data_IF_997484475167
#
_entry.id   IF_997484475167
#
_cell.length_a   1.000
_cell.length_b   1.000
_cell.length_c   1.000
_cell.angle_alpha   90.00
_cell.angle_beta   90.00
_cell.angle_gamma   90.00
#
_symmetry.space_group_name_H-M   'P 1'
#
loop_
_entity.id
_entity.type
_entity.pdbx_description
1 polymer ?
#
# COMPACT_ATOMS: atom_id res chain seq x y z
N UNK A 1 -44.44 6.00 8.40
CA UNK A 1 -45.18 5.48 10.00
C UNK A 1 -44.46 3.66 9.39
N UNK A 2 -45.34 3.37 8.34
CA UNK A 2 -44.94 1.48 7.81
C UNK A 2 -43.79 1.08 7.84
N UNK A 3 -42.96 2.13 7.40
CA UNK A 3 -41.51 2.15 7.38
C UNK A 3 -40.72 1.75 8.52
N UNK A 4 -40.93 2.74 9.39
CA UNK A 4 -39.90 3.07 10.42
C UNK A 4 -40.53 1.44 11.62
N UNK A 5 -41.39 1.52 11.35
CA UNK A 5 -42.10 0.49 12.19
C UNK A 5 -41.28 -0.71 12.02
N UNK A 6 -40.97 -0.99 10.66
CA UNK A 6 -40.18 -2.68 10.03
C UNK A 6 -38.66 -2.31 10.32
N UNK A 7 -38.51 -1.17 10.21
CA UNK A 7 -36.96 -0.82 11.14
C UNK A 7 -36.92 -1.02 12.65
N UNK A 8 -37.64 -0.10 13.17
CA UNK A 8 -37.84 -1.04 14.36
C UNK A 8 -38.05 -2.47 15.06
N UNK A 9 -38.80 -2.86 14.11
CA UNK A 9 -38.97 -5.03 14.64
C UNK A 9 -37.44 -5.29 14.14
N UNK A 10 -36.86 -5.04 13.34
CA UNK A 10 -35.54 -5.51 13.05
C UNK A 10 -34.39 -5.11 13.49
N UNK A 11 -34.35 -3.67 13.92
CA UNK A 11 -33.40 -3.42 15.25
C UNK A 11 -33.55 -3.98 16.61
N UNK A 12 -34.88 -4.00 16.92
CA UNK A 12 -35.24 -5.35 17.91
C UNK A 12 -34.52 -6.47 17.67
N UNK A 13 -34.71 -7.26 16.48
CA UNK A 13 -34.53 -8.57 16.20
C UNK A 13 -32.61 -8.42 16.30
N UNK A 14 -32.03 -7.96 15.76
CA UNK A 14 -30.52 -7.11 16.16
C UNK A 14 -30.04 -6.91 17.63
N UNK A 15 -30.87 -6.34 18.47
CA UNK A 15 -30.52 -5.79 19.31
C UNK A 15 -29.14 -5.97 20.04
N UNK A 16 -29.37 -7.37 20.39
CA UNK A 16 -28.51 -7.87 20.99
C UNK A 16 -26.82 -7.68 20.51
N UNK A 17 -27.11 -8.51 19.08
CA UNK A 17 -26.13 -8.08 18.37
C UNK A 17 -25.43 -6.42 18.02
N UNK A 18 -26.24 -5.65 18.31
CA UNK A 18 -25.94 -4.33 18.26
C UNK A 18 -25.34 -3.70 19.18
N UNK A 19 -26.44 -4.41 20.31
CA UNK A 19 -25.56 -3.57 21.76
C UNK A 19 -24.38 -3.51 22.15
N UNK A 20 -23.94 -5.38 21.96
CA UNK A 20 -22.41 -5.93 21.94
C UNK A 20 -21.60 -5.59 21.63
N UNK A 21 -21.75 -5.15 20.14
CA UNK A 21 -20.93 -4.41 18.90
C UNK A 21 -20.54 -2.96 19.07
N UNK A 22 -21.88 -1.88 18.74
CA UNK A 22 -21.54 -1.14 18.70
C UNK A 22 -20.88 -0.12 19.87
N UNK A 23 -20.40 0.64 19.86
CA UNK A 23 -19.55 1.92 20.98
C UNK A 23 -19.87 2.97 20.53
N UNK A 24 -20.60 3.61 21.27
CA UNK A 24 -20.67 4.96 21.29
C UNK A 24 -19.46 5.93 21.21
N UNK A 25 -18.80 5.94 22.01
CA UNK A 25 -17.41 6.15 21.81
C UNK A 25 -16.99 6.61 20.34
N UNK A 26 -17.31 5.66 19.37
CA UNK A 26 -16.62 5.55 18.10
C UNK A 26 -17.52 6.08 17.36
N UNK A 27 -19.25 6.62 17.54
CA UNK A 27 -20.05 6.55 16.56
C UNK A 27 -20.06 8.28 16.67
N UNK A 28 -20.57 8.49 18.29
CA UNK A 28 -20.62 9.83 18.64
C UNK A 28 -20.74 10.94 18.01
N UNK A 29 -19.20 10.97 17.37
CA UNK A 29 -19.01 12.43 16.14
C UNK A 29 -19.85 12.66 14.80
N UNK A 30 -20.03 11.33 14.59
CA UNK A 30 -21.27 11.26 13.21
C UNK A 30 -22.18 11.42 13.63
N UNK A 31 -22.53 10.93 14.80
CA UNK A 31 -24.10 11.26 15.76
C UNK A 31 -24.47 12.88 15.45
N UNK A 32 -23.34 13.21 16.27
CA UNK A 32 -23.97 14.53 16.32
C UNK A 32 -24.13 15.49 15.03
N UNK A 33 -22.87 14.99 14.28
CA UNK A 33 -22.55 15.77 12.74
C UNK A 33 -23.58 15.65 12.02
N UNK A 34 -24.28 14.27 11.82
CA UNK A 34 -25.49 13.68 11.21
C UNK A 34 -26.55 14.23 11.85
N UNK A 35 -26.81 15.10 12.77
CA UNK A 35 -27.78 16.11 13.69
C UNK A 35 -29.12 14.76 13.91
N UNK A 36 -28.44 13.53 13.91
CA UNK A 36 -29.22 12.29 14.40
C UNK A 36 -29.21 12.67 16.53
N UNK A 37 -28.13 12.97 17.10
CA UNK A 37 -28.82 13.29 18.60
C UNK A 37 -27.84 15.17 18.69
N UNK A 38 -28.07 15.51 19.81
CA UNK A 38 -27.59 16.87 20.10
C UNK A 38 -26.27 16.69 21.00
N UNK A 39 -25.10 16.94 21.14
CA UNK A 39 -24.15 16.62 22.17
C UNK A 39 -25.26 16.48 23.81
N UNK A 40 -26.01 17.42 24.44
CA UNK A 40 -26.64 16.70 25.25
C UNK A 40 -27.59 15.77 25.29
N UNK A 41 -28.25 15.04 24.04
CA UNK A 41 -28.55 14.16 24.74
C UNK A 41 -27.38 12.43 24.71
N UNK A 42 -26.51 13.11 24.00
CA UNK A 42 -25.63 11.69 23.57
C UNK A 42 -25.01 11.37 25.08
N UNK A 43 -24.65 12.98 26.27
CA UNK A 43 -24.32 12.49 27.38
C UNK A 43 -26.03 12.14 28.04
N UNK A 44 -26.68 11.87 27.85
CA UNK A 44 -27.52 11.39 28.89
C UNK A 44 -27.78 10.05 28.40
N UNK A 45 -27.40 9.24 27.34
CA UNK A 45 -27.38 8.11 26.71
C UNK A 45 -26.08 7.29 27.61
N UNK A 46 -24.92 8.18 27.29
CA UNK A 46 -23.86 8.00 27.59
C UNK A 46 -23.31 7.66 29.65
N UNK A 47 -23.34 6.69 29.07
CA UNK A 47 -22.78 5.86 30.76
C UNK A 47 -21.33 5.26 30.67
N UNK A 48 -20.48 5.05 31.86
CA UNK A 48 -19.48 4.53 32.28
C UNK A 48 -19.09 2.91 31.28
N UNK A 49 -20.21 2.26 31.21
CA UNK A 49 -20.69 0.99 30.93
C UNK A 49 -20.54 0.87 29.36
N UNK A 50 -19.77 -0.04 28.73
CA UNK A 50 -20.09 0.66 27.30
C UNK A 50 -21.32 -0.08 26.61
N UNK A 51 -21.33 -1.74 26.97
CA UNK A 51 -22.67 -2.01 26.25
C UNK A 51 -24.19 -1.50 27.10
N UNK A 52 -24.00 -0.34 28.30
CA UNK A 52 -25.27 0.17 29.19
C UNK A 52 -25.56 1.37 27.83
N UNK A 53 -24.21 2.00 27.36
CA UNK A 53 -24.22 3.27 26.30
C UNK A 53 -24.78 2.85 25.40
N UNK A 54 -24.48 1.75 24.84
CA UNK A 54 -24.96 1.04 23.70
C UNK A 54 -26.47 0.94 23.68
N UNK A 55 -26.88 -0.18 24.59
CA UNK A 55 -27.97 -0.63 24.92
C UNK A 55 -29.29 0.82 24.94
N UNK A 56 -28.84 1.60 25.92
CA UNK A 56 -29.00 2.93 25.87
C UNK A 56 -29.98 3.77 24.38
N UNK A 57 -28.71 3.65 23.90
CA UNK A 57 -28.66 4.13 22.70
C UNK A 57 -29.69 3.54 21.55
N UNK A 58 -29.92 1.99 21.17
CA UNK A 58 -30.55 1.36 20.82
C UNK A 58 -32.19 0.97 21.19
N UNK A 59 -32.24 1.65 22.69
CA UNK A 59 -33.73 2.04 23.07
C UNK A 59 -33.81 3.34 22.65
N UNK A 60 -33.16 4.13 22.79
CA UNK A 60 -33.38 5.79 22.17
C UNK A 60 -34.46 5.85 20.87
N UNK A 61 -33.07 5.03 19.90
CA UNK A 61 -33.71 4.77 18.50
C UNK A 61 -34.96 3.93 18.65
N UNK A 62 -35.00 2.81 19.12
CA UNK A 62 -36.54 2.23 19.03
C UNK A 62 -37.75 3.35 19.85
N UNK A 63 -37.42 3.22 20.85
CA UNK A 63 -38.74 3.92 21.49
C UNK A 63 -39.24 5.62 21.21
N UNK A 64 -38.16 6.54 20.78
CA UNK A 64 -37.89 7.78 20.50
C UNK A 64 -37.62 8.32 19.44
N UNK A 65 -36.92 7.71 18.54
CA UNK A 65 -36.17 8.08 17.26
C UNK A 65 -36.48 7.13 16.46
N UNK A 66 -37.19 6.77 15.99
CA UNK A 66 -37.58 5.51 14.70
C UNK A 66 -37.28 5.98 13.72
N UNK A 67 -37.85 6.96 13.53
CA UNK A 67 -37.59 8.00 12.29
C UNK A 67 -35.74 8.17 11.75
N UNK A 68 -35.12 7.99 12.80
CA UNK A 68 -33.25 7.95 12.49
C UNK A 68 -32.78 6.40 12.21
N UNK A 69 -33.74 5.45 12.43
CA UNK A 69 -32.40 4.42 11.91
C UNK A 69 -31.89 4.37 10.99
N UNK A 70 -32.40 4.80 9.95
CA UNK A 70 -32.16 4.77 8.56
C UNK A 70 -30.33 5.76 8.74
N UNK A 71 -30.84 6.43 9.38
CA UNK A 71 -29.52 7.52 9.50
C UNK A 71 -28.48 7.11 10.73
N UNK A 72 -28.81 6.31 11.19
CA UNK A 72 -27.86 5.78 12.80
C UNK A 72 -27.07 4.26 11.64
N UNK A 73 -28.02 3.73 10.69
CA UNK A 73 -27.47 2.99 9.59
C UNK A 73 -26.61 2.85 9.22
N UNK A 74 -26.85 4.23 8.36
CA UNK A 74 -25.60 4.79 7.42
C UNK A 74 -24.68 5.28 7.91
N UNK A 75 -24.85 5.79 9.38
CA UNK A 75 -22.90 6.06 9.81
C UNK A 75 -22.31 4.95 10.71
N UNK A 76 -23.11 3.70 10.57
CA UNK A 76 -22.93 2.35 10.87
C UNK A 76 -21.96 1.45 9.99
N UNK A 77 -22.43 1.95 8.38
CA UNK A 77 -22.24 1.55 7.61
C UNK A 77 -19.91 1.68 7.54
N UNK A 78 -19.52 2.41 7.71
CA UNK A 78 -18.42 2.86 7.76
C UNK A 78 -17.71 2.03 8.69
N UNK A 79 -17.85 1.96 10.48
CA UNK A 79 -17.29 0.99 11.21
C UNK A 79 -17.70 -0.30 11.25
N UNK A 80 -19.03 -0.36 11.22
CA UNK A 80 -19.95 -1.71 11.63
C UNK A 80 -21.06 -2.27 10.36
N UNK A 81 -20.43 -1.98 9.32
CA UNK A 81 -20.86 -2.48 8.09
C UNK A 81 -21.58 -3.94 7.80
N UNK A 82 -21.19 -4.91 8.87
CA UNK A 82 -21.68 -6.39 9.16
C UNK A 82 -22.59 -5.91 9.97
N UNK A 83 -22.67 -5.34 10.56
CA UNK A 83 -23.88 -5.45 11.66
C UNK A 83 -25.23 -4.93 10.59
N UNK A 84 -24.94 -3.48 9.76
CA UNK A 84 -26.07 -3.24 8.40
C UNK A 84 -25.93 -3.82 7.84
N UNK A 85 -25.19 -4.69 6.95
CA UNK A 85 -25.45 -6.11 6.07
C UNK A 85 -26.90 -7.00 7.04
N UNK A 86 -26.10 -7.55 8.68
CA UNK A 86 -27.11 -8.25 9.25
C UNK A 86 -28.62 -7.66 9.15
N UNK A 87 -28.41 -6.56 9.78
CA UNK A 87 -29.85 -5.56 10.05
C UNK A 87 -30.56 -5.74 8.21
N UNK A 88 -30.09 -5.36 7.07
CA UNK A 88 -30.69 -5.03 6.04
C UNK A 88 -31.13 -6.66 5.81
N UNK A 89 -30.45 -7.66 5.85
CA UNK A 89 -30.72 -9.31 5.68
C UNK A 89 -32.17 -9.67 6.25
N UNK A 90 -31.99 -9.05 7.50
CA UNK A 90 -33.08 -9.82 8.37
C UNK A 90 -34.46 -8.82 7.54
N UNK A 91 -34.68 -7.57 7.76
CA UNK A 91 -35.11 -6.84 7.01
C UNK A 91 -35.57 -7.33 5.59
N UNK A 92 -35.03 -7.67 5.16
CA UNK A 92 -34.85 -8.10 3.56
C UNK A 92 -35.42 -9.63 3.44
N UNK A 93 -35.46 -10.68 4.33
CA UNK A 93 -36.11 -11.83 4.99
C UNK A 93 -37.53 -11.96 5.01
N UNK A 94 -37.71 -10.54 6.20
CA UNK A 94 -39.41 -10.95 6.55
C UNK A 94 -40.01 -9.76 5.67
N UNK A 95 -39.53 -8.47 5.65
CA UNK A 95 -40.22 -7.51 4.59
C UNK A 95 -40.08 -7.62 2.95
N UNK A 96 -39.24 -8.16 2.49
CA UNK A 96 -38.84 -7.81 1.24
C UNK A 96 -37.81 -6.69 1.20
N UNK A 97 -38.07 -6.12 -0.52
CA UNK A 97 -36.73 -5.91 -0.91
C UNK A 97 -35.69 -4.77 0.04
N UNK A 98 -34.45 -4.57 0.36
CA UNK A 98 -33.57 -3.86 0.87
C UNK A 98 -32.50 -4.28 -0.67
N UNK A 99 -32.51 -2.90 -1.25
CA UNK A 99 -31.14 -3.21 -2.34
C UNK A 99 -29.73 -3.21 -1.50
N UNK A 100 -29.77 -4.39 -0.87
CA UNK A 100 -28.11 -4.45 -0.69
C UNK A 100 -27.58 -5.41 -1.59
N UNK A 101 -26.41 -4.77 -2.76
CA UNK A 101 -25.85 -5.76 -3.20
C UNK A 101 -25.59 -7.17 -2.48
N UNK A 102 -25.76 -8.06 -2.34
CA UNK A 102 -24.86 -9.25 -1.33
C UNK A 102 -23.64 -8.89 -1.67
N UNK A 103 -22.69 -8.79 -0.68
CA UNK A 103 -21.10 -8.77 -1.20
C UNK A 103 -20.93 -10.02 -0.84
N UNK A 104 -20.01 -10.99 -1.72
CA UNK A 104 -19.73 -11.57 -2.08
C UNK A 104 -19.26 -12.63 -0.20
N UNK A 105 -19.30 -13.93 0.17
CA UNK A 105 -18.87 -14.16 0.89
C UNK A 105 -17.55 -14.73 0.64
N UNK A 106 -16.18 -14.15 0.92
CA UNK A 106 -14.90 -14.39 0.32
C UNK A 106 -13.83 -15.08 1.67
N UNK A 107 -14.58 -14.78 3.13
CA UNK A 107 -13.48 -14.96 3.98
C UNK A 107 -13.73 -16.76 4.26
N UNK A 108 -13.65 -17.89 3.68
CA UNK A 108 -13.99 -19.27 4.33
C UNK A 108 -12.40 -19.65 4.32
N UNK A 109 -12.51 -20.46 5.22
CA UNK A 109 -11.70 -21.43 6.34
C UNK A 109 -10.52 -21.63 5.02
N UNK A 110 -11.32 -22.65 3.97
CA UNK A 110 -10.44 -22.54 2.82
C UNK A 110 -9.59 -21.32 2.00
N UNK A 111 -9.82 -20.36 2.20
CA UNK A 111 -9.04 -19.34 1.52
C UNK A 111 -7.91 -18.52 2.22
N UNK A 112 -8.12 -18.77 3.69
CA UNK A 112 -7.54 -18.73 4.72
C UNK A 112 -6.39 -19.64 5.00
N UNK A 113 -6.44 -21.00 5.12
CA UNK A 113 -5.60 -21.88 5.22
C UNK A 113 -4.90 -22.63 3.69
N UNK A 114 -5.15 -21.85 2.99
CA UNK A 114 -4.29 -22.22 1.70
C UNK A 114 -4.19 -21.40 0.53
N UNK A 115 -4.83 -20.91 -0.20
CA UNK A 115 -4.83 -19.89 -1.22
C UNK A 115 -3.97 -18.63 -0.78
N UNK A 116 -3.95 -17.71 0.31
CA UNK A 116 -3.67 -16.56 0.51
C UNK A 116 -2.47 -17.06 1.24
N UNK A 117 -1.81 -18.15 1.82
CA UNK A 117 -0.80 -18.29 2.34
C UNK A 117 0.03 -18.71 1.35
N UNK A 118 -0.04 -19.72 0.46
CA UNK A 118 0.21 -19.58 -1.02
C UNK A 118 0.52 -18.11 -1.59
N UNK A 119 0.17 -17.34 -1.79
CA UNK A 119 0.05 -16.05 -2.47
C UNK A 119 1.26 -15.09 -1.76
N UNK A 120 0.58 -15.36 -0.71
CA UNK A 120 1.90 -14.36 0.06
C UNK A 120 2.87 -15.17 0.23
N UNK A 121 3.61 -16.42 0.26
CA UNK A 121 4.60 -17.19 -0.10
C UNK A 121 5.63 -16.70 -1.62
N UNK A 122 4.55 -16.95 -2.42
CA UNK A 122 4.95 -16.25 -3.69
C UNK A 122 5.63 -15.17 -4.15
N UNK A 123 4.85 -13.96 -3.57
CA UNK A 123 5.24 -12.31 -3.30
C UNK A 123 6.69 -12.56 -2.33
N UNK A 124 6.72 -13.22 -1.69
CA UNK A 124 7.65 -13.29 -0.44
C UNK A 124 9.25 -13.63 -1.31
N UNK A 125 8.87 -14.68 -2.10
CA UNK A 125 10.16 -15.78 -3.05
C UNK A 125 10.37 -14.31 -4.30
N UNK A 126 9.12 -13.74 -4.88
CA UNK A 126 9.57 -13.08 -6.31
C UNK A 126 10.02 -11.58 -5.47
N UNK A 127 9.84 -11.14 -4.21
CA UNK A 127 10.04 -9.77 -3.99
C UNK A 127 12.00 -10.33 -3.15
N UNK A 128 12.35 -11.05 -2.76
CA UNK A 128 13.89 -11.94 -1.97
C UNK A 128 14.71 -12.12 -3.66
N UNK A 129 14.25 -12.45 -4.83
CA UNK A 129 14.55 -12.92 -6.05
C UNK A 129 15.18 -14.30 -5.75
N UNK A 130 14.32 -15.18 -5.14
CA UNK A 130 14.07 -16.47 -5.17
C UNK A 130 13.18 -17.76 -6.02
N UNK A 131 13.46 -16.51 -7.75
CA UNK A 131 12.71 -17.03 -9.11
C UNK A 131 12.82 -18.99 -9.58
N UNK A 132 14.20 -19.47 -8.81
CA UNK A 132 14.19 -20.99 -9.09
C UNK A 132 12.92 -21.53 -8.42
N UNK A 133 12.71 -21.27 -6.51
CA UNK A 133 11.53 -21.54 -5.89
C UNK A 133 10.17 -21.60 -6.51
N UNK A 134 9.96 -20.14 -6.76
CA UNK A 134 8.90 -19.23 -7.53
C UNK A 134 8.27 -20.52 -8.25
N UNK A 135 9.24 -20.64 -9.60
CA UNK A 135 8.89 -21.07 -10.83
C UNK A 135 8.38 -22.85 -10.29
N UNK A 136 9.33 -23.36 -9.30
CA UNK A 136 9.09 -24.55 -9.09
C UNK A 136 7.74 -24.84 -8.47
N UNK A 137 6.97 -23.08 -7.76
CA UNK A 137 5.18 -23.63 -7.19
C UNK A 137 5.02 -23.55 -8.49
N UNK A 138 5.08 -22.64 -9.14
CA UNK A 138 4.51 -22.28 -10.61
C UNK A 138 3.97 -23.56 -11.40
N UNK A 139 4.88 -24.38 -11.46
CA UNK A 139 4.75 -25.77 -12.19
C UNK A 139 3.96 -26.82 -12.37
N UNK A 140 4.42 -26.72 -10.36
CA UNK A 140 3.82 -27.82 -9.56
C UNK A 140 2.05 -27.70 -9.69
N UNK A 141 1.67 -26.07 -9.79
CA UNK A 141 0.77 -26.19 -9.66
C UNK A 141 -0.30 -26.07 -11.06
N UNK A 142 0.72 -25.93 -11.67
CA UNK A 142 0.01 -25.88 -13.33
C UNK A 142 -0.34 -27.31 -13.60
N UNK A 143 0.99 -28.38 -13.74
CA UNK A 143 0.83 -29.68 -13.66
C UNK A 143 -0.56 -30.65 -13.04
N UNK A 144 -0.54 -29.63 -11.61
CA UNK A 144 -1.78 -30.32 -10.66
C UNK A 144 -3.40 -29.77 -11.79
N UNK A 145 -2.77 -28.93 -12.57
CA UNK A 145 -4.37 -28.59 -13.22
C UNK A 145 -4.77 -29.13 -13.94
N UNK A 146 -3.79 -29.48 -15.06
CA UNK A 146 -3.55 -29.99 -16.32
C UNK A 146 -4.22 -31.86 -15.99
N UNK A 147 -3.47 -32.39 -14.89
CA UNK A 147 -3.49 -33.75 -14.72
C UNK A 147 -5.04 -33.87 -13.99
N UNK A 148 -5.57 -32.77 -13.74
CA UNK A 148 -6.82 -32.42 -13.19
C UNK A 148 -8.19 -32.46 -14.24
N UNK A 149 -7.72 -32.13 -15.50
CA UNK A 149 -8.54 -32.07 -16.89
C UNK A 149 -8.63 -33.16 -17.39
N UNK A 150 -7.15 -34.44 -17.08
CA UNK A 150 -7.92 -36.03 -17.65
C UNK A 150 -8.60 -36.88 -16.36
N UNK A 151 -8.71 -36.20 -15.06
CA UNK A 151 -9.40 -37.41 -14.28
C UNK A 151 -10.95 -37.36 -15.05
N UNK A 152 -11.16 -38.40 -14.95
CA UNK A 152 -12.83 -38.98 -15.73
C UNK A 152 -13.94 -38.03 -14.55
N UNK A 153 -13.60 -38.53 -13.31
CA UNK A 153 -14.50 -38.01 -12.21
C UNK A 153 -13.82 -37.24 -10.68
N UNK A 154 -14.07 -35.89 -11.61
CA UNK A 154 -13.49 -35.01 -10.44
C UNK A 154 -14.29 -34.29 -10.04
N UNK A 155 -14.46 -34.03 -8.61
CA UNK A 155 -15.86 -33.40 -8.14
C UNK A 155 -15.73 -31.68 -8.77
N UNK A 156 -16.61 -30.95 -8.38
CA UNK A 156 -16.59 -29.37 -8.64
C UNK A 156 -15.88 -28.51 -7.77
N UNK A 157 -16.15 -29.01 -6.50
CA UNK A 157 -15.39 -28.53 -5.14
C UNK A 157 -13.95 -28.70 -5.23
N UNK A 158 -13.29 -29.79 -5.91
CA UNK A 158 -11.65 -30.04 -6.05
C UNK A 158 -11.20 -29.59 -6.91
N UNK A 159 -12.01 -29.60 -8.13
CA UNK A 159 -11.76 -28.46 -9.35
C UNK A 159 -11.40 -27.12 -9.23
N UNK A 160 -12.75 -26.15 -8.51
CA UNK A 160 -12.38 -25.02 -8.48
C UNK A 160 -11.62 -24.93 -6.92
N UNK A 161 -11.49 -25.85 -6.72
CA UNK A 161 -10.18 -25.44 -5.02
C UNK A 161 -8.54 -25.50 -5.74
N UNK A 162 -8.61 -26.43 -6.93
CA UNK A 162 -7.68 -26.55 -7.53
C UNK A 162 -7.45 -24.97 -8.82
N UNK A 163 -8.22 -24.80 -9.23
CA UNK A 163 -8.56 -23.52 -9.79
C UNK A 163 -8.13 -22.26 -8.45
N UNK A 164 -8.61 -22.21 -8.18
CA UNK A 164 -8.38 -21.34 -6.78
C UNK A 164 -6.54 -21.05 -6.54
N UNK A 165 -5.54 -22.44 -6.52
CA UNK A 165 -4.65 -22.63 -5.95
C UNK A 165 -3.65 -21.83 -7.58
N UNK A 166 -4.29 -22.83 -8.51
CA UNK A 166 -3.41 -22.50 -9.71
C UNK A 166 -4.22 -20.75 -10.41
N UNK A 167 -5.28 -20.29 -9.93
CA UNK A 167 -4.94 -18.65 -10.24
C UNK A 167 -4.28 -18.10 -9.58
N UNK A 168 -4.01 -18.02 -8.28
CA UNK A 168 -3.04 -17.28 -6.98
C UNK A 168 -1.41 -17.42 -7.71
N UNK A 169 -1.03 -18.62 -8.24
CA UNK A 169 0.21 -18.83 -9.34
C UNK A 169 0.21 -17.91 -10.32
N UNK A 170 -0.71 -17.98 -11.10
CA UNK A 170 -0.94 -17.41 -12.48
C UNK A 170 -0.96 -15.65 -11.74
N UNK A 171 -1.47 -14.89 -11.02
CA UNK A 171 -1.58 -13.67 -10.21
C UNK A 171 -0.17 -13.27 -9.97
N UNK A 172 0.22 -14.35 -9.46
CA UNK A 172 2.02 -14.11 -9.03
C UNK A 172 2.56 -14.01 -9.95
N UNK A 173 2.67 -14.29 -10.84
CA UNK A 173 3.59 -14.55 -11.94
C UNK A 173 3.67 -13.20 -12.83
N UNK A 174 2.33 -12.43 -13.36
CA UNK A 174 1.80 -11.66 -13.32
C UNK A 174 2.21 -10.43 -12.57
N UNK A 175 2.57 -10.27 -11.42
CA UNK A 175 2.81 -9.40 -10.45
C UNK A 175 4.56 -9.85 -10.70
N UNK A 176 5.15 -10.62 -10.74
CA UNK A 176 6.83 -11.04 -10.55
C UNK A 176 7.23 -10.03 -12.00
N UNK A 177 6.81 -10.58 -13.24
CA UNK A 177 7.33 -9.98 -14.43
C UNK A 177 7.14 -8.19 -14.47
N UNK A 178 5.86 -8.04 -13.54
CA UNK A 178 5.65 -6.39 -13.82
C UNK A 178 6.94 -5.92 -12.40
N UNK A 179 7.02 -6.19 -11.49
CA UNK A 179 7.81 -6.33 -10.47
C UNK A 179 9.44 -6.28 -10.98
N UNK A 180 10.03 -6.80 -12.36
CA UNK A 180 10.94 -6.79 -12.96
C UNK A 180 11.16 -6.02 -14.34
N UNK A 181 10.20 -5.01 -14.28
CA UNK A 181 9.87 -4.18 -15.29
C UNK A 181 9.43 -4.88 -16.24
N UNK A 182 9.34 -5.98 -16.97
CA UNK A 182 8.84 -6.71 -18.09
C UNK A 182 8.29 -5.84 -18.81
N UNK A 183 7.79 -4.61 -20.08
CA UNK A 183 7.47 -4.01 -20.67
C UNK A 183 6.42 -4.83 -22.06
N UNK A 184 7.42 -6.27 -22.56
CA UNK A 184 6.44 -6.98 -22.97
C UNK A 184 5.30 -8.14 -22.51
N UNK A 185 5.51 -7.82 -21.08
CA UNK A 185 4.19 -8.94 -20.07
C UNK A 185 2.87 -8.41 -21.22
N UNK A 186 2.20 -6.92 -21.58
CA UNK A 186 1.24 -6.85 -22.06
C UNK A 186 0.88 -7.89 -23.76
N UNK A 187 2.10 -8.37 -24.29
CA UNK A 187 2.14 -9.11 -25.38
C UNK A 187 2.04 -10.63 -25.29
N UNK A 188 1.91 -11.38 -23.74
CA UNK A 188 2.03 -12.32 -23.81
C UNK A 188 0.62 -12.61 -23.37
N UNK A 189 -0.19 -12.79 -24.77
CA UNK A 189 -1.51 -13.33 -24.94
C UNK A 189 -1.56 -14.67 -24.37
N UNK A 190 -1.02 -15.91 -24.31
CA UNK A 190 -1.23 -16.99 -23.41
C UNK A 190 -1.37 -16.88 -22.46
N UNK A 191 -0.49 -16.07 -21.99
CA UNK A 191 -0.39 -16.20 -20.13
C UNK A 191 -1.96 -15.53 -19.82
N UNK A 192 -1.98 -14.16 -20.11
CA UNK A 192 -3.63 -13.65 -20.07
C UNK A 192 -4.78 -14.14 -20.55
N UNK A 193 -4.72 -14.97 -21.73
CA UNK A 193 -5.97 -16.21 -22.24
C UNK A 193 -5.98 -17.31 -20.99
N UNK A 194 -4.98 -17.84 -20.30
CA UNK A 194 -4.83 -18.54 -19.33
C UNK A 194 -5.52 -18.31 -17.97
N UNK A 195 -4.69 -17.06 -17.64
CA UNK A 195 -5.56 -15.92 -16.58
C UNK A 195 -7.00 -15.92 -16.43
N UNK A 196 -7.23 -15.78 -17.64
CA UNK A 196 -8.82 -14.96 -17.59
C UNK A 196 -9.37 -16.56 -17.81
N UNK A 197 -9.19 -17.73 -18.13
CA UNK A 197 -10.07 -19.25 -18.33
C UNK A 197 -10.09 -19.22 -16.61
N UNK A 198 -9.22 -19.41 -16.27
CA UNK A 198 -8.68 -19.81 -15.12
C UNK A 198 -9.49 -18.99 -13.79
N UNK A 199 -9.53 -17.95 -13.76
CA UNK A 199 -10.48 -17.00 -13.01
C UNK A 199 -11.94 -17.31 -13.24
N UNK A 200 -12.42 -18.01 -14.25
CA UNK A 200 -14.18 -18.65 -14.04
C UNK A 200 -14.57 -20.34 -13.84
N UNK A 201 -13.28 -20.33 -13.37
CA UNK A 201 -13.05 -21.56 -12.72
C UNK A 201 -12.85 -22.13 -11.31
N UNK A 202 -12.33 -20.63 -10.57
CA UNK A 202 -12.01 -20.47 -9.30
C UNK A 202 -13.69 -20.33 -8.53
N UNK A 203 -13.28 -21.09 -7.10
CA UNK A 203 -14.62 -20.67 -6.09
C UNK A 203 -14.92 -19.53 -6.37
N UNK A 204 -14.31 -18.02 -6.74
CA UNK A 204 -14.74 -16.81 -6.65
C UNK A 204 -14.88 -15.93 -8.14
N UNK A 205 -15.04 -16.43 -8.96
CA UNK A 205 -15.44 -15.93 -10.12
C UNK A 205 -14.87 -14.48 -10.40
N UNK A 206 -16.30 -13.79 -9.62
CA UNK A 206 -15.64 -12.41 -9.77
C UNK A 206 -14.64 -11.44 -9.39
N UNK A 207 -13.96 -12.34 -7.61
CA UNK A 207 -12.99 -11.52 -7.59
C UNK A 207 -11.31 -11.63 -8.49
N UNK A 208 -11.59 -13.31 -8.71
CA UNK A 208 -10.63 -13.38 -9.92
C UNK A 208 -10.80 -12.74 -10.72
N UNK A 209 -11.46 -12.39 -11.32
CA UNK A 209 -11.97 -11.55 -13.00
C UNK A 209 -10.91 -10.05 -12.64
N UNK A 210 -11.66 -9.63 -11.24
CA UNK A 210 -11.47 -8.01 -10.75
C UNK A 210 -9.89 -8.14 -11.02
N UNK A 211 -8.99 -9.01 -10.07
CA UNK A 211 -7.76 -9.21 -10.04
C UNK A 211 -7.38 -8.78 -11.45
N UNK A 212 -7.50 -10.08 -12.44
CA UNK A 212 -7.12 -10.27 -14.09
C UNK A 212 -7.22 -8.90 -14.23
N UNK A 213 -8.20 -7.99 -14.46
CA UNK A 213 -8.62 -6.89 -15.11
C UNK A 213 -7.58 -5.82 -14.02
N UNK A 214 -7.06 -5.62 -13.47
CA UNK A 214 -6.19 -4.86 -12.65
C UNK A 214 -4.66 -5.31 -13.16
N UNK A 215 -4.76 -6.26 -12.99
CA UNK A 215 -2.88 -7.08 -13.74
C UNK A 215 -2.96 -6.75 -14.99
N UNK A 216 -4.01 -6.68 -16.15
CA UNK A 216 -4.03 -6.19 -17.48
C UNK A 216 -3.76 -4.84 -17.83
N UNK A 217 -4.55 -4.10 -17.28
CA UNK A 217 -4.59 -2.41 -17.17
C UNK A 217 -3.10 -2.03 -16.50
N UNK A 218 -2.40 -2.82 -15.74
CA UNK A 218 -1.37 -2.59 -15.04
C UNK A 218 -0.02 -2.57 -16.02
N UNK A 219 -0.10 -4.20 -16.87
CA UNK A 219 0.66 -4.38 -17.83
C UNK A 219 1.01 -3.15 -18.83
N UNK A 220 -0.53 -2.78 -19.43
CA UNK A 220 -0.65 -1.87 -20.84
C UNK A 220 0.01 -0.93 -20.25
N UNK A 221 0.09 -0.25 -18.62
CA UNK A 221 0.47 0.58 -18.33
C UNK A 221 1.94 0.63 -18.77
N UNK A 222 2.88 -0.12 -17.88
CA UNK A 222 4.53 -0.60 -17.95
C UNK A 222 4.66 -0.40 -19.33
N UNK A 223 3.93 -1.44 -20.25
CA UNK A 223 4.68 -1.22 -21.92
C UNK A 223 4.16 0.05 -22.29
N UNK A 224 3.68 1.16 -21.75
CA UNK A 224 3.90 2.92 -22.37
C UNK A 224 2.74 2.96 -23.01
N UNK A 225 1.46 2.01 -22.72
CA UNK A 225 0.59 2.00 -23.82
C UNK A 225 0.13 3.66 -22.83
N UNK A 226 -1.40 4.52 -23.90
CA UNK A 226 -2.03 5.44 -23.81
C UNK A 226 -2.42 5.31 -22.05
N UNK A 227 -2.33 6.08 -21.08
CA UNK A 227 -3.09 6.34 -19.40
C UNK A 227 -4.77 5.51 -19.77
N UNK A 228 -5.54 6.97 -20.62
CA UNK A 228 -7.16 6.42 -20.85
C UNK A 228 -7.33 5.03 -21.15
N UNK A 229 -6.71 4.41 -22.00
CA UNK A 229 -6.65 3.12 -22.47
C UNK A 229 -5.73 1.67 -21.09
N UNK A 230 -5.13 2.04 -20.54
CA UNK A 230 -4.60 1.14 -19.50
C UNK A 230 -5.78 1.41 -18.08
N UNK A 231 -6.11 2.61 -18.29
CA UNK A 231 -6.75 2.63 -16.89
C UNK A 231 -8.38 2.50 -16.74
N UNK A 232 -8.81 2.17 -18.20
CA UNK A 232 -10.13 1.52 -18.14
C UNK A 232 -10.47 -0.15 -17.38
N UNK A 233 -9.42 -0.52 -17.70
CA UNK A 233 -9.42 -2.21 -16.88
C UNK A 233 -9.30 -2.17 -15.28
N UNK A 234 -8.68 -0.85 -14.85
CA UNK A 234 -8.23 -0.81 -13.35
C UNK A 234 -9.80 -0.25 -12.53
N UNK A 235 -10.36 0.65 -13.71
CA UNK A 235 -11.65 1.50 -13.29
C UNK A 235 -12.74 0.29 -13.07
N UNK A 236 -13.22 -0.52 -14.38
CA UNK A 236 -13.82 -1.74 -14.42
C UNK A 236 -14.05 -2.14 -12.91
N UNK A 237 -12.32 -2.79 -12.91
CA UNK A 237 -11.68 -3.52 -11.47
C UNK A 237 -12.46 -2.92 -10.40
N UNK A 238 -12.33 -1.56 -10.20
CA UNK A 238 -12.77 -0.89 -8.99
C UNK A 238 -14.12 -0.97 -9.09
N UNK A 239 -15.24 -0.72 -10.48
CA UNK A 239 -16.24 -1.04 -10.28
C UNK A 239 -17.52 -1.59 -9.52
N UNK A 240 -16.50 -2.91 -9.65
CA UNK A 240 -16.66 -4.64 -9.00
C UNK A 240 -16.49 -4.83 -7.33
N UNK A 241 -15.91 -3.52 -6.71
CA UNK A 241 -16.43 -3.06 -5.50
C UNK A 241 -17.13 -3.55 -4.53
N UNK A 242 -18.43 -3.22 -5.14
CA UNK A 242 -19.73 -3.00 -4.83
C UNK A 242 -20.82 -4.12 -4.23
N UNK A 243 -19.87 -5.90 -5.19
CA UNK A 243 -20.23 -6.74 -4.73
C UNK A 243 -18.92 -7.09 -3.56
N UNK A 244 -17.68 -7.03 -3.87
CA UNK A 244 -16.85 -7.36 -2.88
C UNK A 244 -16.11 -6.79 -1.70
N UNK A 245 -16.59 -7.56 -0.19
CA UNK A 245 -15.88 -7.07 0.59
C UNK A 245 -14.40 -6.44 1.18
N UNK A 246 -14.06 -5.45 1.51
CA UNK A 246 -12.27 -5.26 1.74
C UNK A 246 -11.78 -6.27 2.20
N UNK A 247 -10.68 -6.37 1.29
CA UNK A 247 -9.60 -7.87 1.52
C UNK A 247 -8.77 -7.25 0.70
N UNK A 248 -7.50 -8.28 0.82
CA UNK A 248 -6.07 -8.29 0.05
C UNK A 248 -6.34 -8.00 -1.06
N UNK A 249 -7.65 -8.49 -2.14
CA UNK A 249 -7.16 -8.20 -3.48
C UNK A 249 -7.63 -6.98 -3.95
N UNK A 250 -8.66 -6.37 -2.95
CA UNK A 250 -9.21 -5.03 -3.11
C UNK A 250 -8.24 -3.94 -3.00
N UNK A 251 -7.70 -4.04 -1.63
CA UNK A 251 -6.27 -3.64 -1.42
C UNK A 251 -5.08 -4.05 -2.43
N UNK A 252 -5.21 -4.76 -3.32
CA UNK A 252 -4.20 -4.97 -4.50
C UNK A 252 -4.59 -3.97 -5.78
N UNK A 253 -6.39 -3.90 -5.71
CA UNK A 253 -6.38 -2.78 -6.86
C UNK A 253 -6.28 -1.41 -6.52
N UNK A 254 -6.29 -1.36 -5.31
CA UNK A 254 -6.41 0.12 -5.27
C UNK A 254 -4.78 0.56 -5.57
N UNK A 255 -3.57 -0.38 -4.98
CA UNK A 255 -2.24 0.10 -4.78
C UNK A 255 -1.99 0.05 -6.30
N UNK A 256 -2.72 -0.85 -7.25
CA UNK A 256 -2.10 -0.75 -8.88
C UNK A 256 -3.06 0.50 -8.82
N UNK A 257 -4.23 1.11 -8.98
CA UNK A 257 -4.23 1.96 -9.24
C UNK A 257 -3.58 3.52 -8.71
N UNK A 258 -2.85 3.13 -7.33
CA UNK A 258 -2.48 4.43 -7.03
C UNK A 258 -0.97 4.27 -7.65
N UNK A 259 -0.35 3.54 -8.35
CA UNK A 259 0.53 3.41 -8.84
C UNK A 259 0.84 4.01 -10.32
N UNK A 260 -0.20 3.80 -10.80
CA UNK A 260 -0.89 4.18 -12.07
C UNK A 260 -1.44 6.04 -12.46
N UNK A 261 -1.79 6.25 -11.28
CA UNK A 261 -2.06 7.69 -10.96
C UNK A 261 -0.64 8.13 -10.53
N UNK A 262 -0.05 7.79 -9.88
CA UNK A 262 1.72 8.16 -9.81
C UNK A 262 2.14 8.55 -10.61
N UNK A 263 2.21 8.34 -11.57
CA UNK A 263 2.84 7.86 -13.41
C UNK A 263 2.29 9.42 -13.98
N UNK A 264 1.38 9.77 -14.07
CA UNK A 264 0.70 11.00 -13.66
C UNK A 264 1.36 12.32 -12.56
N UNK A 265 0.96 12.20 -11.55
CA UNK A 265 1.77 12.75 -10.79
C UNK A 265 3.43 12.75 -10.56
N UNK A 266 3.71 12.31 -11.43
CA UNK A 266 5.61 11.91 -11.49
C UNK A 266 5.57 13.19 -13.45
N UNK A 267 4.78 13.33 -14.04
CA UNK A 267 4.53 14.15 -15.07
C UNK A 267 3.97 15.54 -14.84
N UNK A 268 3.43 15.89 -13.70
CA UNK A 268 2.85 17.31 -13.75
C UNK A 268 2.39 16.59 -11.98
N UNK A 269 3.49 16.99 -11.10
CA UNK A 269 3.21 17.29 -9.68
C UNK A 269 2.55 18.02 -9.35
N UNK A 270 1.08 18.18 -8.29
CA UNK A 270 0.09 18.88 -7.79
C UNK A 270 -0.03 18.32 -6.22
N UNK A 271 -0.63 19.20 -5.63
CA UNK A 271 -0.96 18.92 -4.02
C UNK A 271 -2.45 18.18 -4.10
N UNK A 272 -3.21 18.39 -5.02
CA UNK A 272 -4.06 17.99 -5.39
C UNK A 272 -4.33 16.37 -5.33
N UNK A 273 -3.60 16.10 -7.40
CA UNK A 273 -2.62 14.55 -7.29
C UNK A 273 -1.60 13.83 -5.85
N UNK A 274 -1.41 14.75 -5.64
CA UNK A 274 -0.77 14.04 -4.31
C UNK A 274 -1.54 13.75 -2.65
N UNK A 275 -2.55 14.66 -2.19
CA UNK A 275 -3.46 14.12 -1.64
C UNK A 275 -4.60 13.36 -2.06
N UNK A 276 -4.95 12.73 -3.48
CA UNK A 276 -5.46 11.69 -3.98
C UNK A 276 -4.53 10.63 -3.85
N UNK A 277 -3.36 10.41 -4.02
CA UNK A 277 -2.67 9.49 -3.88
C UNK A 277 -2.36 9.22 -2.45
N UNK A 278 -2.47 9.57 -1.58
CA UNK A 278 -2.21 9.48 -0.19
C UNK A 278 -3.75 8.93 0.78
N UNK A 279 -4.94 9.59 -0.27
CA UNK A 279 -6.03 9.32 0.05
C UNK A 279 -5.98 7.47 -0.24
N UNK A 280 -6.08 7.08 -1.60
CA UNK A 280 -5.62 5.99 -1.96
C UNK A 280 -4.90 5.30 -1.25
N UNK A 281 -3.69 5.51 -0.51
CA UNK A 281 -2.68 4.84 0.17
C UNK A 281 -3.23 4.48 1.35
N UNK A 282 -4.24 5.22 2.12
CA UNK A 282 -5.12 5.05 3.37
C UNK A 282 -6.17 4.29 3.17
N UNK A 283 -6.69 4.02 1.92
CA UNK A 283 -7.91 3.06 1.71
C UNK A 283 -7.22 2.03 1.61
N UNK A 284 -6.10 1.87 0.55
CA UNK A 284 -5.82 0.20 0.49
C UNK A 284 -4.92 -0.57 2.14
N UNK A 285 -4.37 0.69 2.99
CA UNK A 285 -4.34 -0.03 3.82
C UNK A 285 -5.20 -0.51 4.99
N UNK A 286 -6.71 0.40 4.88
CA UNK A 286 -7.78 -0.30 5.68
C UNK A 286 -8.32 -1.35 4.94
N UNK A 287 -8.14 -1.64 3.76
CA UNK A 287 -8.84 -2.88 2.73
C UNK A 287 -7.43 -4.42 3.02
N UNK A 288 -6.41 -3.94 3.63
CA UNK A 288 -5.50 -4.85 4.09
C UNK A 288 -5.57 -5.51 5.33
N UNK A 289 -5.87 -4.46 6.27
CA UNK A 289 -6.10 -4.47 7.83
C UNK A 289 -7.68 -5.34 7.89
N UNK A 290 -8.00 -5.71 6.75
CA UNK A 290 -8.93 -6.75 6.66
C UNK A 290 -9.23 -8.11 7.20
N UNK A 291 -7.60 -8.31 6.77
CA UNK A 291 -6.99 -9.78 6.59
C UNK A 291 -6.59 -10.08 7.96
N UNK A 292 -5.99 -11.68 8.49
CA UNK A 292 -4.95 -11.80 9.73
C UNK A 292 -3.69 -11.08 9.88
N UNK A 293 -3.52 -10.82 10.70
CA UNK A 293 -2.67 -9.81 11.13
C UNK A 293 -1.64 -9.88 10.54
N UNK A 294 -0.54 -10.49 10.42
CA UNK A 294 0.52 -11.34 9.57
C UNK A 294 0.54 -10.64 8.77
N UNK A 295 -0.61 -10.72 7.33
CA UNK A 295 -0.70 -10.63 5.59
C UNK A 295 -1.16 -8.96 5.80
N UNK A 296 -2.13 -8.30 6.67
CA UNK A 296 -2.62 -7.22 6.70
C UNK A 296 -1.17 -5.62 7.21
N UNK A 297 -0.33 -6.28 7.86
CA UNK A 297 1.22 -5.49 8.64
C UNK A 297 2.08 -6.11 7.30
N UNK A 298 1.85 -7.16 6.56
CA UNK A 298 2.79 -7.46 5.14
C UNK A 298 2.72 -6.54 4.17
N UNK A 299 1.48 -5.50 4.07
CA UNK A 299 0.88 -5.05 2.68
C UNK A 299 1.23 -4.00 3.21
N UNK A 300 0.67 -3.53 4.69
CA UNK A 300 0.69 -2.16 5.54
C UNK A 300 2.06 -1.30 5.08
N UNK A 301 3.25 -2.50 5.31
CA UNK A 301 4.35 -1.91 5.43
C UNK A 301 4.95 -1.49 3.62
N UNK A 302 4.28 -1.91 2.88
CA UNK A 302 4.51 -1.82 1.45
C UNK A 302 3.75 -0.55 1.13
N UNK A 303 2.86 -0.31 1.47
CA UNK A 303 1.69 1.28 1.29
C UNK A 303 2.52 2.13 2.47
N UNK A 304 2.74 2.01 3.47
CA UNK A 304 3.51 3.00 4.30
C UNK A 304 4.91 3.76 3.69
N UNK A 305 5.89 2.34 2.98
CA UNK A 305 6.80 3.01 2.08
C UNK A 305 6.33 3.99 0.49
N UNK A 306 5.36 3.92 0.23
CA UNK A 306 5.09 4.51 -0.95
C UNK A 306 4.30 5.87 -0.39
N UNK A 307 3.66 6.03 0.77
CA UNK A 307 3.63 7.27 1.34
C UNK A 307 4.31 7.88 1.28
N UNK A 308 5.63 7.25 2.24
CA UNK A 308 7.07 8.24 2.18
C UNK A 308 7.54 8.46 1.48
N UNK A 309 7.70 7.52 -0.04
CA UNK A 309 8.27 8.12 -1.26
C UNK A 309 7.35 9.32 -1.82
N UNK A 310 5.53 9.31 -1.66
CA UNK A 310 5.29 10.15 -2.62
C UNK A 310 5.38 11.30 -1.55
N UNK A 311 5.79 11.56 -0.21
CA UNK A 311 5.52 13.17 0.53
C UNK A 311 7.17 13.65 0.28
N UNK A 312 8.52 12.94 -0.08
CA UNK A 312 9.26 12.84 -0.43
C UNK A 312 9.50 13.42 -2.50
N UNK A 313 8.66 13.06 -2.56
CA UNK A 313 8.82 13.59 -4.09
C UNK A 313 9.44 12.21 -5.10
N UNK A 314 9.25 11.24 -4.56
CA UNK A 314 9.90 10.47 -5.15
C UNK A 314 9.11 9.53 -6.02
N UNK A 315 9.36 9.21 -7.06
CA UNK A 315 8.89 8.22 -8.23
C UNK A 315 8.23 6.66 -7.90
N UNK A 316 7.36 6.04 -8.78
CA UNK A 316 7.04 4.72 -8.19
C UNK A 316 8.71 4.02 -8.48
N UNK A 317 9.94 4.37 -9.21
CA UNK A 317 10.98 3.34 -10.02
C UNK A 317 12.32 4.14 -9.20
N UNK A 318 12.20 4.74 -7.99
CA UNK A 318 12.98 5.70 -7.25
C UNK A 318 13.40 6.89 -7.70
N UNK A 319 13.29 7.48 -8.98
CA UNK A 319 13.43 8.68 -9.15
C UNK A 319 13.23 9.77 -8.12
N UNK A 320 14.03 10.87 -8.08
CA UNK A 320 13.46 11.80 -7.90
C UNK A 320 12.62 13.06 -8.60
N UNK A 321 11.23 13.50 -8.23
CA UNK A 321 10.77 14.47 -8.59
C UNK A 321 11.51 15.90 -8.81
N UNK A 322 11.66 16.22 -10.00
CA UNK A 322 12.60 17.59 -9.85
C UNK A 322 11.71 19.31 -9.46
N UNK A 323 10.47 19.21 -10.00
CA UNK A 323 9.58 19.83 -9.86
C UNK A 323 8.28 19.72 -8.57
N UNK A 324 8.64 18.67 -7.35
CA UNK A 324 8.13 18.76 -6.06
C UNK A 324 9.16 19.53 -5.16
N UNK A 325 8.58 20.11 -4.75
CA UNK A 325 8.64 21.10 -3.22
C UNK A 325 7.98 20.16 -2.26
N UNK A 326 9.11 19.59 -1.25
CA UNK A 326 9.05 18.70 -0.30
C UNK A 326 8.90 19.57 0.71
N UNK A 327 8.08 20.17 1.56
CA UNK A 327 7.49 20.84 2.37
C UNK A 327 7.85 19.96 3.95
N UNK A 328 8.55 21.20 4.63
CA UNK A 328 8.87 20.69 6.16
C UNK A 328 8.27 19.46 6.74
N UNK A 329 6.72 19.73 6.48
CA UNK A 329 5.61 18.83 7.13
C UNK A 329 5.60 17.68 6.63
N UNK A 330 6.27 17.43 5.15
CA UNK A 330 5.90 16.10 3.86
C UNK A 330 6.74 15.79 4.48
N UNK A 331 8.19 16.09 5.04
CA UNK A 331 9.26 15.82 5.36
C UNK A 331 9.30 14.33 6.77
N UNK A 332 8.84 15.76 7.68
CA UNK A 332 8.67 15.23 8.82
C UNK A 332 8.05 14.11 9.09
N UNK A 333 6.80 13.87 8.00
CA UNK A 333 5.66 12.56 8.19
C UNK A 333 6.38 11.50 7.26
N UNK A 334 7.03 11.64 6.68
CA UNK A 334 7.85 10.63 6.03
C UNK A 334 9.21 10.05 7.24
N UNK A 335 9.61 11.00 7.62
CA UNK A 335 10.87 10.46 8.29
C UNK A 335 9.93 9.71 9.78
N UNK A 336 9.04 9.76 10.23
CA UNK A 336 8.34 9.35 11.09
C UNK A 336 7.78 7.89 10.57
N UNK A 337 7.34 8.05 8.93
CA UNK A 337 7.43 6.65 8.51
C UNK A 337 8.17 5.38 8.44
N UNK A 338 9.63 6.14 8.00
CA UNK A 338 10.60 5.60 7.66
C UNK A 338 11.15 4.83 9.46
N UNK A 339 11.12 5.64 10.59
CA UNK A 339 11.42 5.33 11.66
C UNK A 339 10.17 4.27 11.80
N UNK A 340 8.89 4.16 11.98
CA UNK A 340 8.21 3.11 11.81
C UNK A 340 8.49 2.09 11.47
N UNK A 341 8.84 2.04 10.14
CA UNK A 341 9.40 0.93 9.42
C UNK A 341 10.67 0.54 9.81
N UNK A 342 11.14 1.39 10.41
CA UNK A 342 13.01 0.75 11.01
C UNK A 342 12.65 0.05 11.96
N UNK A 343 11.89 0.26 12.91
CA UNK A 343 11.61 -0.13 14.41
C UNK A 343 10.98 -1.36 14.39
N UNK A 344 10.11 -1.41 13.77
CA UNK A 344 8.79 -2.12 14.15
C UNK A 344 8.60 -3.66 12.79
N UNK A 345 9.66 -3.02 11.71
CA UNK A 345 9.24 -3.94 10.86
C UNK A 345 10.43 -4.51 9.87
N UNK A 346 11.84 -4.05 10.56
CA UNK A 346 12.97 -4.23 8.89
C UNK A 346 12.85 -5.80 8.84
N UNK A 347 13.35 -6.43 9.96
CA UNK A 347 13.21 -8.14 10.11
C UNK A 347 12.31 -8.24 8.51
N UNK A 348 10.92 -8.00 8.87
CA UNK A 348 9.90 -8.29 7.95
C UNK A 348 10.29 -7.76 6.62
N UNK A 349 11.03 -7.19 6.39
CA UNK A 349 10.65 -6.25 5.08
C UNK A 349 11.46 -7.03 3.97
N UNK A 350 10.96 -7.11 2.96
CA UNK A 350 11.44 -8.25 1.48
C UNK A 350 12.67 -7.00 0.93
N UNK A 351 13.46 -7.33 0.10
CA UNK A 351 14.63 -6.54 -0.27
C UNK A 351 14.44 -4.87 -1.02
N UNK A 352 13.30 -5.53 -2.26
CA UNK A 352 12.63 -4.58 -2.58
C UNK A 352 12.43 -3.40 -1.65
N UNK A 353 11.40 -3.62 -0.97
CA UNK A 353 11.06 -2.44 0.32
C UNK A 353 11.78 -2.11 1.25
N UNK A 354 13.31 -2.85 1.41
CA UNK A 354 14.31 -2.49 2.35
C UNK A 354 15.19 -1.04 0.88
N UNK A 355 15.08 -1.62 -0.27
CA UNK A 355 15.78 -0.56 -1.26
C UNK A 355 14.67 0.74 -1.59
N UNK A 356 13.47 0.85 -1.47
CA UNK A 356 12.72 1.95 -1.29
C UNK A 356 12.99 2.78 -0.09
N UNK A 357 12.80 1.85 1.28
CA UNK A 357 13.01 2.47 2.51
C UNK A 357 14.77 3.09 2.48
N UNK A 358 15.87 2.85 1.99
CA UNK A 358 16.82 3.14 1.52
C UNK A 358 17.35 4.57 0.75
N UNK A 359 16.17 4.39 -0.06
CA UNK A 359 16.01 5.88 -1.39
C UNK A 359 15.49 7.01 -0.81
N UNK A 360 14.27 6.89 0.08
CA UNK A 360 13.83 7.78 1.06
C UNK A 360 14.36 8.23 1.91
N UNK A 361 15.29 7.78 2.97
CA UNK A 361 15.69 8.55 3.57
C UNK A 361 17.20 8.70 3.32
N UNK A 362 18.00 8.48 2.24
CA UNK A 362 18.90 9.35 1.28
C UNK A 362 17.99 10.59 1.15
N UNK A 363 16.79 10.54 0.77
CA UNK A 363 16.31 12.03 0.56
C UNK A 363 15.72 12.58 1.72
N UNK A 364 15.70 12.21 2.91
CA UNK A 364 15.61 12.94 4.16
C UNK A 364 17.46 13.41 4.33
N UNK A 365 17.96 12.21 4.71
CA UNK A 365 19.33 12.54 5.08
C UNK A 365 19.85 14.17 3.79
N UNK A 366 19.85 13.95 2.46
CA UNK A 366 20.03 15.04 1.90
C UNK A 366 18.95 16.28 2.47
N UNK A 367 17.74 16.64 2.59
CA UNK A 367 16.75 17.44 2.79
C UNK A 367 17.17 17.95 4.13
N UNK A 368 18.48 17.32 5.05
CA UNK A 368 18.74 17.54 6.91
C UNK A 368 20.03 18.16 6.53
N UNK A 369 20.64 18.43 4.91
CA UNK A 369 22.41 18.28 4.90
C UNK A 369 23.36 17.38 5.19
N UNK A 370 22.84 16.06 5.58
CA UNK A 370 23.38 15.22 5.98
C UNK A 370 23.89 14.42 4.80
N UNK A 371 24.63 15.03 3.89
CA UNK A 371 25.37 14.61 2.16
C UNK A 371 25.82 12.98 2.76
N UNK A 372 26.81 12.60 3.49
CA UNK A 372 27.43 11.87 4.29
C UNK A 372 26.32 10.11 4.15
N UNK A 373 25.37 10.90 5.80
CA UNK A 373 24.55 9.50 5.69
C UNK A 373 23.25 9.16 4.50
N UNK A 374 23.26 10.40 3.61
CA UNK A 374 22.57 10.70 2.29
C UNK A 374 23.37 9.51 1.32
N UNK A 375 24.69 9.75 1.21
CA UNK A 375 25.18 8.79 0.15
C UNK A 375 25.39 7.22 0.81
N UNK A 376 25.95 7.46 2.27
CA UNK A 376 25.60 5.59 2.70
C UNK A 376 24.46 5.28 2.32
N UNK A 377 23.68 5.94 3.01
CA UNK A 377 22.16 5.19 2.32
C UNK A 377 21.52 5.19 1.05
N UNK A 378 21.65 5.58 -0.06
CA UNK A 378 21.79 5.42 -1.90
C UNK A 378 22.79 4.69 -1.89
N UNK A 379 23.83 4.03 -1.11
CA UNK A 379 24.72 2.84 -1.69
C UNK A 379 23.91 1.85 -1.06
N UNK A 380 23.46 1.64 -0.22
CA UNK A 380 22.71 0.44 0.82
C UNK A 380 21.01 0.25 -0.36
N UNK A 381 20.66 1.19 -0.91
CA UNK A 381 19.62 0.88 -1.68
C UNK A 381 20.19 0.15 -2.95
N UNK A 382 21.44 0.60 -3.35
CA UNK A 382 22.20 -0.04 -5.13
C UNK A 382 22.58 -1.80 -4.57
N UNK A 383 23.05 -2.08 -3.35
CA UNK A 383 23.19 -3.24 -2.86
C UNK A 383 21.84 -4.17 -2.81
N UNK A 384 20.94 -4.09 -2.14
CA UNK A 384 19.58 -4.52 -2.51
C UNK A 384 18.86 -4.40 -4.02
N UNK A 385 19.06 -3.18 -4.95
CA UNK A 385 19.13 -3.63 -6.22
C UNK A 385 19.69 -4.60 -6.44
N UNK A 386 20.67 -4.76 -6.81
CA UNK A 386 22.08 -5.45 -7.22
C UNK A 386 21.11 -7.53 -6.96
N UNK A 387 21.15 -7.13 -5.76
CA UNK A 387 20.90 -8.74 -5.10
C UNK A 387 19.54 -9.13 -5.41
N UNK A 388 18.37 -7.99 -5.75
CA UNK A 388 17.11 -8.51 -5.94
C UNK A 388 16.72 -8.45 -7.97
N UNK A 389 18.06 -7.98 -8.43
CA UNK A 389 18.26 -7.59 -9.83
C UNK A 389 17.09 -6.63 -10.65
N UNK A 390 16.80 -5.79 -9.54
CA UNK A 390 16.02 -5.04 -9.67
C UNK A 390 16.09 -3.77 -10.89
N UNK A 391 16.12 -3.78 -12.05
CA UNK A 391 16.92 -3.70 -13.03
C UNK A 391 16.20 -2.00 -13.24
N UNK A 392 15.10 -1.62 -13.35
CA UNK A 392 14.01 -0.54 -13.39
C UNK A 392 14.41 0.23 -12.20
N UNK A 393 14.91 0.37 -11.17
CA UNK A 393 14.88 0.67 -10.12
C UNK A 393 16.55 1.05 -9.95
N UNK A 394 17.73 0.30 -10.38
CA UNK A 394 18.81 0.03 -10.41
C UNK A 394 19.51 1.45 -11.43
N UNK A 395 18.51 1.65 -12.16
CA UNK A 395 19.18 2.86 -13.43
C UNK A 395 19.04 4.45 -12.43
N UNK A 396 18.16 4.62 -11.63
CA UNK A 396 17.77 5.95 -10.71
C UNK A 396 18.46 5.66 -9.70
N UNK A 397 18.94 4.47 -9.23
CA UNK A 397 20.16 4.50 -8.00
C UNK A 397 20.95 5.24 -8.39
N UNK A 398 22.24 4.90 -9.58
CA UNK A 398 23.09 4.78 -10.05
C UNK A 398 23.11 6.59 -10.12
N UNK A 399 22.29 7.00 -10.88
CA UNK A 399 21.88 8.34 -10.66
C UNK A 399 21.96 8.92 -10.15
N UNK A 400 21.32 8.87 -9.21
CA UNK A 400 21.35 9.57 -7.34
C UNK A 400 22.71 9.16 -6.53
N UNK A 401 23.24 7.96 -6.80
CA UNK A 401 24.55 7.76 -5.99
C UNK A 401 25.69 8.29 -6.66
N UNK A 402 25.84 8.94 -8.30
CA UNK A 402 27.15 9.31 -8.92
C UNK A 402 26.57 11.28 -8.27
N UNK A 403 25.07 11.62 -8.59
CA UNK A 403 25.10 13.21 -8.20
C UNK A 403 25.38 13.50 -6.44
N UNK A 404 25.50 12.50 -5.44
CA UNK A 404 25.71 12.44 -4.34
C UNK A 404 27.43 12.52 -4.43
N UNK A 405 28.08 11.56 -4.78
CA UNK A 405 29.23 11.21 -5.16
C UNK A 405 29.76 12.77 -5.08
N UNK A 406 29.19 13.16 -7.02
CA UNK A 406 29.53 14.11 -7.13
C UNK A 406 29.70 15.66 -6.07
N UNK A 407 28.36 15.96 -5.53
CA UNK A 407 28.23 17.08 -4.22
C UNK A 407 29.08 16.65 -3.31
N UNK A 408 29.10 15.84 -2.36
CA UNK A 408 29.91 14.99 -1.73
C UNK A 408 31.66 15.70 -2.10
N UNK A 409 32.24 15.20 -2.68
CA UNK A 409 33.48 15.20 -3.44
C UNK A 409 33.48 16.90 -3.92
N UNK A 410 32.66 17.48 -4.13
CA UNK A 410 32.90 19.54 -4.03
C UNK A 410 32.56 19.77 -2.59
N UNK A 411 31.99 18.92 -1.77
CA UNK A 411 31.82 19.64 0.03
C UNK A 411 33.43 19.12 0.69
N UNK A 412 33.57 18.18 0.17
CA UNK A 412 34.99 17.62 0.70
C UNK A 412 36.05 19.01 0.04
N UNK A 413 36.02 19.04 -1.16
CA UNK A 413 36.55 20.27 -1.38
C UNK A 413 36.77 21.48 -0.67
N UNK A 414 35.76 22.28 -0.43
CA UNK A 414 35.43 23.31 -0.09
C UNK A 414 35.58 23.49 2.08
N UNK A 415 35.26 21.93 2.15
CA UNK A 415 35.79 22.13 3.60
C UNK A 415 37.27 21.66 3.97
N UNK A 416 37.99 21.13 3.15
CA UNK A 416 39.49 21.35 3.28
C UNK A 416 40.61 22.30 2.19
N UNK A 417 39.38 22.94 0.88
CA UNK A 417 40.06 24.07 0.35
C UNK A 417 40.79 25.18 2.04
N UNK A 418 39.98 25.59 3.17
CA UNK A 418 40.18 26.51 4.06
C UNK A 418 41.52 26.00 4.28
N UNK A 419 41.37 24.97 4.77
CA UNK A 419 42.73 24.00 5.56
C UNK A 419 44.09 24.26 4.44
N UNK A 420 43.59 23.79 3.33
CA UNK A 420 44.81 23.59 2.40
C UNK A 420 45.23 25.14 2.23
N UNK A 421 44.47 25.91 2.29
CA UNK A 421 44.98 27.42 2.46
C UNK A 421 45.73 28.03 2.87
N UNK A 422 45.21 27.17 4.36
CA UNK A 422 45.99 27.35 5.89
C UNK A 422 47.56 26.75 5.74
N UNK A 423 47.53 26.01 5.54
CA UNK A 423 49.11 24.91 5.04
C UNK A 423 49.59 25.37 3.74
N UNK A 424 49.47 26.21 3.25
CA UNK A 424 49.78 26.83 1.85
C UNK A 424 50.53 28.01 2.20
N UNK A 425 49.44 28.80 3.26
CA UNK A 425 50.46 30.32 3.99
C UNK A 425 51.28 29.84 5.06
N UNK A 426 51.04 28.85 5.78
CA UNK A 426 52.44 28.78 6.85
C UNK A 426 53.24 27.60 6.27
N UNK A 427 53.38 27.17 5.50
CA UNK A 427 54.38 26.48 4.27
C UNK A 427 55.30 27.86 3.89
N UNK A 428 54.52 28.93 3.26
CA UNK A 428 54.90 30.28 2.71
C UNK A 428 55.86 30.97 3.57
N UNK A 429 55.02 30.65 4.77
CA UNK A 429 55.73 31.65 6.05
C UNK A 429 57.13 31.43 6.50
N UNK A 430 56.95 29.94 6.97
CA UNK A 430 58.20 29.12 7.06
C UNK A 430 59.59 29.29 6.06
N UNK A 431 59.17 28.94 4.75
CA UNK A 431 60.06 29.18 3.97
C UNK A 431 60.46 30.87 3.92
N UNK A 432 59.34 31.65 4.05
CA UNK A 432 59.87 33.19 3.95
C UNK A 432 61.02 33.35 5.04
N UNK A 433 60.65 32.72 6.05
CA UNK A 433 61.65 32.63 7.67
C UNK A 433 62.47 32.47 7.52
N UNK A 434 62.75 31.04 6.69
CA UNK A 434 63.78 30.10 6.53
C UNK A 434 64.49 31.08 5.81
N UNK A 435 64.43 31.48 4.60
CA UNK A 435 64.97 32.35 3.70
C UNK A 435 65.31 33.88 4.07
N UNK A 436 64.89 34.57 4.93
CA UNK A 436 64.93 35.58 5.38
C UNK A 436 66.20 35.24 6.66
N UNK A 437 66.02 34.39 7.31
CA UNK A 437 66.74 33.98 8.68
C UNK A 437 68.18 33.52 7.54
N UNK A 438 67.76 32.68 6.23
CA UNK A 438 69.24 32.31 5.95
C UNK A 438 70.08 33.81 5.18
N UNK A 439 69.55 34.92 4.58
CA UNK A 439 69.84 36.39 4.35
C UNK A 439 70.50 37.15 5.34
N UNK A 440 69.58 37.00 6.60
CA UNK A 440 70.08 37.64 7.83
C UNK A 440 71.76 36.79 7.57
N UNK A 441 71.91 35.69 7.83
CA UNK A 441 73.16 34.17 7.73
C UNK A 441 74.20 34.99 6.72
N UNK A 442 73.70 35.15 5.45
CA UNK A 442 75.00 35.83 4.93
C UNK A 442 75.20 37.44 4.73
N UNK A 443 74.43 38.29 4.79
CA UNK A 443 74.61 39.46 4.71
C UNK A 443 74.52 40.04 5.72
N UNK A 444 74.44 39.34 7.18
CA UNK A 444 74.51 40.22 8.56
C UNK A 444 75.82 40.55 9.05
N UNK A 445 76.82 40.03 8.63
CA UNK A 445 78.35 40.51 8.85
C UNK A 445 78.74 41.19 7.46
N UNK A 446 79.03 42.84 7.25
CA UNK A 446 80.47 43.02 7.21
C UNK A 446 80.99 41.77 6.12
#
# INVERSE_FOLDING_TARGET
>A
MEENEKFVDILTDCFVEFRDSVDLLIIRGDLIQGRVFTPTQIKDIETPVRSKSSENLLMEFIDKKPSHIKSFLKILEKDYNFLVQTFYTKFSERYGKVHNQMKLDIFTNYRKQHSLPLRHKLKLLSHRGEISEFNSIVASWEEKWELSLKEESISTERKMRLADMYFMTLDAQLEHRRVMCDRDLVNDKLLFTKVRYIASMTSQPYLSYMMYLARYGSAKRLAGMPFDDSIKEVEEALSRFALIPACRETGIVLYIYFNMLSSIYEKKPSESERSRLLELARKAIHHFGREDEKMGEDFRRMVLTKIALVKLGIGVFGNHLKDVCVTEENRKKAGDILHEIGTKYWDKLEDRWKMFFYIAKSKVCELDNDLPKAHLSIAKASTFSSKGKFVGEGVNIKYHYNRLSFQWKIFLLKKYSHSIIVCTMLFLYIFYLFFSFNLECLFGEH
#
